data_IF_464116808777
#
_entry.id   IF_464116808777
#
_cell.length_a   1.000
_cell.length_b   1.000
_cell.length_c   1.000
_cell.angle_alpha   90.00
_cell.angle_beta   90.00
_cell.angle_gamma   90.00
#
_symmetry.space_group_name_H-M   'P 1'
#
loop_
_entity.id
_entity.type
_entity.pdbx_description
1 polymer ?
#
# COMPACT_ATOMS: atom_id res chain seq x y z
N UNK A 1 43.32 -2.25 -14.99
CA UNK A 1 41.83 -1.94 -16.40
C UNK A 1 40.77 -1.70 -15.21
N UNK A 2 40.48 -0.44 -15.83
CA UNK A 2 39.30 0.33 -15.33
C UNK A 2 38.32 -0.79 -15.98
N UNK A 3 37.27 -1.49 -15.98
CA UNK A 3 36.28 -2.06 -15.87
C UNK A 3 34.83 -0.68 -16.11
N UNK A 4 34.79 -0.35 -17.69
CA UNK A 4 34.15 0.59 -17.57
C UNK A 4 32.60 0.32 -17.26
N UNK A 5 31.73 0.82 -15.98
CA UNK A 5 30.50 0.70 -15.59
C UNK A 5 29.42 -0.38 -16.39
N UNK A 6 28.78 -1.11 -16.11
CA UNK A 6 27.88 -1.67 -16.99
C UNK A 6 26.65 -0.77 -16.97
N UNK A 7 26.04 -0.11 -17.70
CA UNK A 7 25.11 0.57 -18.35
C UNK A 7 24.13 -0.43 -17.97
N UNK A 8 23.82 -0.07 -16.36
CA UNK A 8 22.17 -0.53 -16.19
C UNK A 8 21.33 -0.01 -16.81
N UNK A 9 20.44 -0.66 -16.73
CA UNK A 9 18.78 -0.33 -17.04
C UNK A 9 18.66 0.64 -16.02
N UNK A 10 18.57 2.40 -16.55
CA UNK A 10 18.14 3.30 -15.42
C UNK A 10 17.10 3.85 -16.28
N UNK A 11 15.46 3.48 -15.43
CA UNK A 11 14.07 3.68 -16.10
C UNK A 11 13.67 5.11 -16.19
N UNK A 12 13.64 6.06 -17.22
CA UNK A 12 13.72 7.34 -17.05
C UNK A 12 11.59 7.62 -16.38
N UNK A 13 11.20 8.39 -16.28
CA UNK A 13 9.68 8.88 -15.93
C UNK A 13 8.68 8.24 -16.76
N UNK A 14 8.97 8.30 -18.33
CA UNK A 14 8.08 7.33 -19.50
C UNK A 14 8.04 6.20 -19.33
N UNK A 15 9.67 5.57 -18.81
CA UNK A 15 9.18 4.05 -18.68
C UNK A 15 8.33 3.25 -17.47
N UNK A 16 8.83 4.33 -16.33
CA UNK A 16 7.60 3.98 -14.95
C UNK A 16 6.40 4.76 -15.38
N UNK A 17 5.86 5.62 -16.26
CA UNK A 17 4.56 6.07 -16.69
C UNK A 17 3.78 4.81 -17.15
N UNK A 18 4.50 4.65 -18.27
CA UNK A 18 4.13 2.97 -19.40
C UNK A 18 3.62 1.99 -18.41
N UNK A 19 4.61 1.66 -17.56
CA UNK A 19 5.26 0.30 -16.43
C UNK A 19 3.67 0.72 -15.73
N UNK A 20 3.37 1.67 -15.02
CA UNK A 20 2.26 2.07 -13.99
C UNK A 20 0.86 1.90 -14.88
N UNK A 21 0.53 2.34 -16.22
CA UNK A 21 -0.31 2.48 -16.55
C UNK A 21 -0.65 0.58 -17.34
N UNK A 22 0.83 -0.27 -17.77
CA UNK A 22 0.70 -1.37 -18.07
C UNK A 22 0.30 -2.02 -17.01
N UNK A 23 -0.03 -1.74 -15.67
CA UNK A 23 0.15 -2.56 -13.90
C UNK A 23 -1.29 -2.36 -14.06
N UNK A 24 -1.95 -1.05 -14.22
CA UNK A 24 -3.45 -0.15 -14.16
C UNK A 24 -4.39 -1.07 -15.39
N UNK A 25 -3.34 -1.40 -16.46
CA UNK A 25 -4.11 -2.43 -17.43
C UNK A 25 -4.45 -3.14 -17.11
N UNK A 26 -3.64 -4.34 -16.59
CA UNK A 26 -3.77 -5.52 -16.09
C UNK A 26 -5.01 -5.46 -15.39
N UNK A 27 -4.93 -4.71 -13.97
CA UNK A 27 -5.62 -4.67 -12.74
C UNK A 27 -7.18 -4.57 -13.32
N UNK A 28 -7.19 -3.45 -14.34
CA UNK A 28 -8.36 -3.79 -15.30
C UNK A 28 -9.43 -4.84 -15.86
N UNK A 29 -8.33 -5.65 -16.57
CA UNK A 29 -8.56 -7.02 -17.47
C UNK A 29 -8.64 -8.37 -16.05
N UNK A 30 -8.23 -7.83 -15.12
CA UNK A 30 -8.51 -8.84 -13.89
C UNK A 30 -9.69 -8.61 -13.29
N UNK A 31 -10.45 -7.65 -13.25
CA UNK A 31 -12.13 -7.06 -12.81
C UNK A 31 -12.78 -7.94 -13.34
N UNK A 32 -13.31 -8.94 -12.33
CA UNK A 32 -13.94 -10.48 -13.19
C UNK A 32 -15.37 -9.62 -13.22
N UNK A 33 -16.44 -9.94 -14.28
CA UNK A 33 -17.74 -9.94 -14.72
C UNK A 33 -18.35 -10.95 -13.57
N UNK A 34 -17.74 -11.16 -12.53
CA UNK A 34 -18.59 -11.62 -11.44
C UNK A 34 -18.92 -11.09 -10.33
N UNK A 35 -20.28 -11.10 -9.94
CA UNK A 35 -21.31 -10.49 -8.96
C UNK A 35 -20.05 -9.87 -7.91
N UNK A 36 -20.40 -8.95 -7.18
CA UNK A 36 -19.96 -7.95 -6.20
C UNK A 36 -19.79 -8.99 -4.74
N UNK A 37 -19.02 -9.98 -4.54
CA UNK A 37 -18.92 -10.70 -3.63
C UNK A 37 -18.36 -10.56 -1.89
N UNK A 38 -18.27 -9.41 -1.88
CA UNK A 38 -17.54 -8.84 -0.68
C UNK A 38 -18.64 -7.64 -0.19
N UNK A 39 -18.96 -8.21 0.97
CA UNK A 39 -20.17 -7.21 1.35
C UNK A 39 -19.78 -5.57 1.77
N UNK A 40 -18.29 -5.09 1.82
CA UNK A 40 -18.17 -3.65 1.16
C UNK A 40 -18.67 -3.22 -0.06
N UNK A 41 -17.81 -4.36 -1.38
CA UNK A 41 -17.82 -3.53 -2.55
C UNK A 41 -19.93 -3.72 -2.91
N UNK A 42 -20.48 -4.28 -1.94
CA UNK A 42 -22.18 -4.10 -2.16
C UNK A 42 -22.56 -2.95 -1.84
N UNK A 43 -21.89 -2.76 -0.48
CA UNK A 43 -22.57 -1.20 0.03
C UNK A 43 -22.07 0.42 -0.54
N UNK A 44 -20.90 0.34 -1.12
CA UNK A 44 -20.09 0.97 -1.68
C UNK A 44 -20.95 1.23 -2.92
N UNK A 45 -21.34 0.10 -3.25
CA UNK A 45 -21.84 0.24 -5.11
C UNK A 45 -23.38 0.92 -4.93
N UNK A 46 -24.05 0.18 -3.60
CA UNK A 46 -25.48 0.49 -3.52
C UNK A 46 -25.76 2.32 -3.72
N UNK A 47 -24.78 2.52 -2.23
CA UNK A 47 -24.50 3.91 -1.97
C UNK A 47 -24.29 4.86 -2.79
N UNK A 48 -23.66 4.65 -3.92
CA UNK A 48 -23.22 5.29 -5.23
C UNK A 48 -24.30 5.27 -6.17
N UNK A 49 -24.71 4.29 -6.11
CA UNK A 49 -26.08 4.05 -7.44
C UNK A 49 -27.67 5.16 -6.84
N UNK A 50 -27.35 4.99 -5.29
CA UNK A 50 -28.74 6.20 -4.65
C UNK A 50 -27.97 7.56 -4.75
N UNK A 51 -27.09 7.88 -4.86
CA UNK A 51 -26.30 9.45 -4.83
C UNK A 51 -26.61 9.64 -6.60
N UNK A 52 -26.89 9.04 -7.69
CA UNK A 52 -27.22 9.33 -8.73
C UNK A 52 -28.29 9.17 -8.86
N UNK A 53 -30.01 8.11 -8.46
CA UNK A 53 -30.98 7.96 -7.98
C UNK A 53 -31.65 9.20 -7.56
N UNK A 54 -31.47 9.67 -6.21
CA UNK A 54 -31.66 10.59 -5.62
C UNK A 54 -31.19 12.17 -6.01
N UNK A 55 -30.31 12.16 -6.63
CA UNK A 55 -29.37 13.65 -6.78
C UNK A 55 -28.65 14.03 -5.48
N UNK A 56 -28.67 13.09 -4.07
CA UNK A 56 -27.86 13.92 -2.50
C UNK A 56 -26.91 13.23 -3.18
N UNK A 57 -25.63 14.12 -3.58
CA UNK A 57 -24.69 14.00 -3.33
C UNK A 57 -23.82 14.64 -1.79
N UNK A 58 -24.32 14.87 -1.00
CA UNK A 58 -23.56 15.49 0.35
C UNK A 58 -24.26 14.37 1.12
N UNK A 59 -25.53 13.31 1.54
CA UNK A 59 -25.26 12.48 2.57
C UNK A 59 -25.58 11.39 1.78
N UNK A 60 -24.37 10.01 2.20
CA UNK A 60 -24.36 8.45 1.64
C UNK A 60 -25.58 8.22 2.03
N UNK A 61 -26.25 8.06 1.41
CA UNK A 61 -27.21 6.01 1.36
C UNK A 61 -27.39 5.10 1.21
N UNK A 62 -27.85 4.15 1.98
CA UNK A 62 -27.99 2.71 1.56
C UNK A 62 -29.14 2.21 1.81
N UNK A 63 -30.08 1.40 0.84
CA UNK A 63 -32.18 1.66 0.76
C UNK A 63 -32.78 2.47 1.16
N UNK A 64 -32.47 3.71 1.21
CA UNK A 64 -32.82 4.92 2.28
C UNK A 64 -32.38 4.87 3.53
N UNK A 65 -31.64 5.00 3.93
CA UNK A 65 -31.20 4.95 4.96
C UNK A 65 -29.98 6.17 5.34
N UNK A 66 -29.63 6.66 5.96
CA UNK A 66 -28.38 7.30 5.89
C UNK A 66 -26.84 6.41 6.20
N UNK A 67 -26.57 6.44 5.28
CA UNK A 67 -24.97 5.27 4.94
C UNK A 67 -24.27 6.15 5.58
N UNK A 68 -24.06 6.36 6.83
CA UNK A 68 -22.43 7.49 7.54
C UNK A 68 -21.44 6.62 7.83
N UNK A 69 -20.89 5.58 7.09
CA UNK A 69 -20.12 4.34 7.51
C UNK A 69 -18.70 5.13 6.69
N UNK A 70 -18.32 5.82 5.78
CA UNK A 70 -17.40 6.61 5.15
C UNK A 70 -17.79 7.90 4.81
N UNK A 71 -16.23 8.82 4.50
CA UNK A 71 -16.61 10.14 3.44
C UNK A 71 -17.18 9.71 2.09
N UNK A 72 -17.13 11.07 1.53
CA UNK A 72 -18.02 10.77 0.06
C UNK A 72 -17.05 10.38 -1.11
N UNK A 73 -15.38 10.69 -0.79
CA UNK A 73 -14.98 10.63 -2.50
C UNK A 73 -15.21 9.47 -2.98
N UNK A 74 -15.02 8.21 -2.50
CA UNK A 74 -14.99 7.26 -2.63
C UNK A 74 -17.07 6.52 -3.97
N UNK A 75 -17.53 7.42 -3.01
CA UNK A 75 -18.84 7.17 -3.80
C UNK A 75 -19.21 7.94 -4.68
N UNK A 76 -18.40 9.37 -4.56
CA UNK A 76 -18.61 10.60 -5.82
C UNK A 76 -18.08 10.15 -7.12
N UNK A 77 -16.56 9.19 -6.66
CA UNK A 77 -15.75 8.63 -7.74
C UNK A 77 -16.80 7.33 -8.61
N UNK A 78 -17.39 6.11 -8.00
CA UNK A 78 -17.97 5.13 -8.24
C UNK A 78 -19.42 6.31 -9.24
N UNK A 79 -20.09 6.64 -8.38
CA UNK A 79 -21.44 7.68 -8.88
C UNK A 79 -20.81 8.17 -10.48
N UNK A 80 -19.98 8.61 -10.58
CA UNK A 80 -19.39 8.82 -11.98
C UNK A 80 -18.60 8.37 -12.65
N UNK A 81 -18.02 7.12 -12.86
CA UNK A 81 -17.78 6.18 -13.17
C UNK A 81 -19.24 5.28 -13.79
N UNK A 82 -20.22 5.31 -12.55
CA UNK A 82 -21.97 4.93 -13.17
C UNK A 82 -22.12 5.68 -14.42
N UNK A 83 -22.19 6.63 -14.35
CA UNK A 83 -22.45 7.55 -15.50
C UNK A 83 -21.94 7.51 -16.68
N UNK A 84 -20.37 6.99 -16.63
CA UNK A 84 -19.95 6.76 -17.85
C UNK A 84 -19.97 5.05 -18.51
N UNK A 85 -20.01 4.30 -17.76
CA UNK A 85 -19.97 3.06 -17.75
C UNK A 85 -21.45 2.17 -17.87
N UNK A 86 -22.53 2.97 -17.55
CA UNK A 86 -23.36 2.65 -16.44
C UNK A 86 -23.77 1.62 -15.32
N UNK A 87 -24.64 1.15 -14.52
CA UNK A 87 -24.26 0.71 -13.35
C UNK A 87 -24.49 -0.93 -13.49
N UNK A 88 -22.87 -1.23 -13.29
CA UNK A 88 -22.40 -2.96 -13.67
C UNK A 88 -21.40 -2.87 -12.99
N UNK A 89 -20.90 -4.18 -12.19
CA UNK A 89 -19.43 -4.68 -11.58
C UNK A 89 -18.37 -3.64 -12.06
N UNK A 90 -18.48 -3.85 -13.02
CA UNK A 90 -16.94 -3.32 -13.50
C UNK A 90 -16.68 -1.87 -13.34
N UNK A 91 -18.24 -1.13 -13.62
CA UNK A 91 -17.85 0.40 -13.21
C UNK A 91 -17.70 0.83 -11.64
N UNK A 92 -18.37 -0.19 -10.74
CA UNK A 92 -18.17 -0.08 -9.34
C UNK A 92 -16.52 0.29 -8.82
N UNK A 93 -16.05 -1.34 -9.86
CA UNK A 93 -14.62 -1.59 -9.28
C UNK A 93 -13.10 -0.80 -10.26
N UNK A 94 -13.91 -0.07 -11.17
CA UNK A 94 -13.05 0.83 -12.15
C UNK A 94 -12.17 1.73 -11.50
N UNK A 95 -12.70 2.38 -10.40
CA UNK A 95 -11.75 3.89 -9.54
C UNK A 95 -11.19 3.39 -9.09
N UNK A 96 -10.84 1.90 -8.45
CA UNK A 96 -9.41 1.47 -7.62
C UNK A 96 -8.78 1.05 -8.62
N UNK A 97 -8.31 0.84 -9.77
CA UNK A 97 -7.27 0.40 -10.87
C UNK A 97 -6.50 1.79 -11.08
N UNK A 98 -7.38 2.86 -11.59
CA UNK A 98 -6.20 3.93 -11.74
C UNK A 98 -5.56 4.44 -10.73
N UNK A 99 -6.80 4.63 -9.37
CA UNK A 99 -6.07 5.61 -8.27
C UNK A 99 -4.72 4.09 -7.84
N UNK A 100 -4.51 2.97 -7.73
CA UNK A 100 -3.61 2.02 -7.45
C UNK A 100 -2.08 2.84 -8.44
N UNK A 101 -2.56 2.80 -9.93
CA UNK A 101 -2.03 3.22 -10.83
C UNK A 101 -0.89 4.34 -9.96
N UNK A 102 -1.99 5.56 -9.70
CA UNK A 102 -1.30 6.77 -9.04
C UNK A 102 -0.48 6.65 -7.85
N UNK A 103 -0.63 4.91 -6.93
CA UNK A 103 -0.39 5.04 -6.08
C UNK A 103 1.33 4.65 -6.74
N UNK A 104 1.31 4.00 -7.61
CA UNK A 104 2.36 3.13 -8.29
C UNK A 104 3.28 3.94 -8.75
N UNK A 105 3.05 5.01 -9.21
CA UNK A 105 3.82 6.45 -10.39
C UNK A 105 4.55 7.26 -9.18
N UNK A 106 3.87 7.31 -8.09
CA UNK A 106 3.87 8.48 -6.82
C UNK A 106 4.99 7.15 -5.95
N UNK A 107 4.92 6.38 -6.34
CA UNK A 107 5.96 4.81 -4.96
C UNK A 107 7.28 5.24 -6.07
N UNK A 108 7.59 5.03 -7.66
CA UNK A 108 8.51 5.30 -8.23
C UNK A 108 9.44 6.73 -8.00
N UNK A 109 8.59 7.75 -8.19
CA UNK A 109 8.96 9.08 -7.76
C UNK A 109 9.76 9.20 -6.60
N UNK A 110 8.89 8.65 -5.75
CA UNK A 110 9.64 8.61 -4.17
C UNK A 110 10.91 7.73 -4.02
N UNK A 111 10.68 6.67 -4.78
CA UNK A 111 12.13 5.33 -4.67
C UNK A 111 13.13 6.42 -5.51
N UNK A 112 13.08 6.93 -7.03
CA UNK A 112 13.80 7.93 -7.35
C UNK A 112 14.50 8.77 -6.53
N UNK A 113 13.65 9.65 -6.01
CA UNK A 113 13.85 10.79 -5.05
C UNK A 113 15.02 10.31 -3.91
N UNK A 114 14.62 9.07 -3.04
CA UNK A 114 15.39 9.00 -2.31
C UNK A 114 16.68 7.96 -2.10
N UNK A 115 16.44 6.97 -3.23
CA UNK A 115 17.37 6.32 -4.21
C UNK A 115 18.29 6.33 -5.33
N UNK A 116 17.27 5.92 -6.46
CA UNK A 116 17.34 6.42 -7.41
C UNK A 116 16.62 5.68 -8.92
N UNK A 117 16.66 5.85 -9.47
CA UNK A 117 15.50 5.53 -10.79
C UNK A 117 15.08 4.23 -10.80
N UNK A 118 16.35 3.09 -10.79
CA UNK A 118 16.21 1.85 -11.01
C UNK A 118 15.61 1.34 -9.66
N UNK A 119 16.16 1.45 -8.08
CA UNK A 119 15.25 1.51 -6.78
C UNK A 119 13.55 1.80 -6.96
N UNK A 120 13.38 3.31 -7.52
CA UNK A 120 12.00 3.47 -7.14
C UNK A 120 10.98 2.63 -8.78
N UNK A 121 12.01 2.27 -9.51
CA UNK A 121 11.40 1.28 -10.60
C UNK A 121 10.57 -0.08 -10.04
N UNK A 122 11.69 -0.66 -9.49
CA UNK A 122 11.65 -1.83 -8.76
C UNK A 122 10.67 -1.83 -7.90
N UNK A 123 10.63 -0.69 -6.76
CA UNK A 123 9.64 -0.47 -6.03
C UNK A 123 8.10 -0.12 -6.35
N UNK A 124 7.82 0.45 -7.05
CA UNK A 124 6.39 0.36 -8.33
C UNK A 124 6.06 -1.30 -8.71
N UNK A 125 7.18 -1.72 -9.33
CA UNK A 125 6.77 -2.91 -9.93
C UNK A 125 6.70 -3.88 -8.35
N UNK A 126 7.12 -3.74 -7.33
CA UNK A 126 6.95 -4.89 -6.39
C UNK A 126 5.52 -4.31 -5.25
N UNK A 127 5.14 -2.90 -5.49
CA UNK A 127 3.99 -2.78 -4.93
C UNK A 127 2.86 -3.36 -5.86
N UNK A 128 3.36 -3.06 -7.51
CA UNK A 128 1.99 -3.35 -7.87
C UNK A 128 1.64 -4.47 -8.60
N UNK A 129 2.68 -5.89 -8.15
CA UNK A 129 2.44 -7.33 -8.62
C UNK A 129 2.59 -7.84 -7.24
N UNK A 130 2.32 -6.88 -6.22
CA UNK A 130 1.92 -7.83 -4.71
C UNK A 130 0.24 -8.44 -4.64
N UNK A 131 -0.09 -9.34 -4.03
CA UNK A 131 -0.99 -9.70 -3.58
C UNK A 131 -1.56 -9.28 -2.87
N UNK A 132 -1.74 -7.93 -2.06
CA UNK A 132 -2.72 -7.04 -1.36
C UNK A 132 -3.10 -6.11 -2.89
N UNK A 133 -2.22 -5.62 -3.59
CA UNK A 133 -2.39 -4.22 -4.39
C UNK A 133 -3.12 -4.99 -5.46
N UNK A 134 -3.31 -6.09 -6.06
CA UNK A 134 -4.08 -6.66 -7.49
C UNK A 134 -4.69 -7.14 -6.58
N UNK A 135 -5.40 -7.37 -5.44
CA UNK A 135 -6.87 -7.95 -4.52
C UNK A 135 -7.62 -6.33 -4.71
N UNK A 136 -7.07 -5.47 -3.54
CA UNK A 136 -7.59 -4.24 -3.98
C UNK A 136 -7.31 -3.45 -5.05
N UNK A 137 -6.61 -3.16 -6.09
CA UNK A 137 -6.95 -2.66 -7.22
C UNK A 137 -7.98 -3.03 -8.25
N UNK A 138 -8.31 -4.31 -7.75
CA UNK A 138 -9.54 -4.59 -8.64
C UNK A 138 -11.17 -5.00 -8.10
N UNK A 139 -10.87 -4.57 -6.91
CA UNK A 139 -12.02 -4.41 -6.13
C UNK A 139 -12.92 -2.99 -5.81
N UNK A 140 -13.69 -3.10 -5.53
CA UNK A 140 -14.75 -1.92 -4.93
C UNK A 140 -14.25 -1.14 -3.76
N UNK A 141 -13.14 -1.11 -3.54
CA UNK A 141 -12.65 -0.79 -2.24
C UNK A 141 -12.14 0.67 -2.02
N UNK A 142 -12.81 1.33 -0.94
CA UNK A 142 -12.04 2.95 -0.52
C UNK A 142 -10.61 2.72 -0.46
N UNK A 143 -10.24 1.64 -0.27
CA UNK A 143 -8.11 1.49 -0.47
C UNK A 143 -7.60 1.91 -1.15
N UNK A 144 -7.38 1.95 -2.30
CA UNK A 144 -6.73 2.28 -3.81
C UNK A 144 -6.76 3.99 -3.35
N UNK A 145 -7.93 4.34 -3.13
CA UNK A 145 -8.17 5.92 -3.21
C UNK A 145 -7.67 6.57 -2.15
N UNK A 146 -7.65 5.74 -1.19
CA UNK A 146 -7.01 6.17 0.26
C UNK A 146 -5.36 6.15 -0.04
N UNK A 147 -4.77 5.06 -0.83
CA UNK A 147 -3.54 4.77 -1.00
C UNK A 147 -2.74 6.07 -1.90
N UNK A 148 -3.69 5.89 -2.97
CA UNK A 148 -3.12 7.14 -3.85
C UNK A 148 -2.88 8.63 -3.30
N UNK A 149 -4.34 9.06 -2.24
CA UNK A 149 -4.11 10.24 -1.39
C UNK A 149 -2.79 10.48 -0.36
N UNK A 150 -2.57 9.43 0.08
CA UNK A 150 -1.34 9.25 1.16
C UNK A 150 -0.05 9.07 0.32
N UNK A 151 0.09 8.35 -0.89
CA UNK A 151 1.62 8.30 -1.88
C UNK A 151 1.80 10.11 -2.13
N UNK A 152 0.44 10.75 -2.41
CA UNK A 152 0.80 12.34 -3.01
C UNK A 152 1.39 13.03 -1.92
N UNK A 153 1.06 12.77 -1.23
CA UNK A 153 1.10 14.14 0.17
C UNK A 153 2.86 13.25 0.50
N UNK A 154 2.83 11.82 0.76
CA UNK A 154 4.22 11.46 1.06
C UNK A 154 5.64 11.82 -0.16
N UNK A 155 5.22 11.71 -1.23
CA UNK A 155 5.49 12.38 -2.21
C UNK A 155 5.97 13.45 -2.81
N UNK A 156 4.94 14.64 -2.34
CA UNK A 156 5.30 15.60 -1.93
C UNK A 156 6.96 16.28 -0.86
N UNK A 157 6.46 15.40 0.34
CA UNK A 157 7.48 15.42 1.51
C UNK A 157 8.45 14.97 1.58
N UNK A 158 8.58 14.31 0.16
CA UNK A 158 10.08 13.48 0.10
C UNK A 158 10.90 14.07 -0.45
N UNK A 159 10.29 15.05 -1.80
CA UNK A 159 10.68 16.15 -2.63
C UNK A 159 10.91 17.65 -1.62
N UNK A 160 10.16 18.45 -0.42
CA UNK A 160 10.41 18.94 -0.04
C UNK A 160 11.64 18.70 1.50
N UNK A 161 11.55 17.06 1.74
CA UNK A 161 12.71 16.57 3.22
C UNK A 161 13.98 16.47 1.63
N UNK A 162 13.68 16.06 0.93
CA UNK A 162 15.49 16.26 -0.27
C UNK A 162 15.50 17.58 -0.48
N UNK A 163 15.30 18.91 0.18
CA UNK A 163 15.76 20.15 -0.32
C UNK A 163 15.27 20.73 -1.42
N UNK A 164 13.88 20.15 -2.04
CA UNK A 164 13.57 21.02 -3.04
C UNK A 164 13.22 22.53 -2.46
N UNK A 165 12.99 23.60 -3.20
CA UNK A 165 12.57 24.49 -2.68
C UNK A 165 11.85 25.05 -3.62
N UNK A 166 10.91 24.45 -4.25
CA UNK A 166 8.98 24.95 -4.57
C UNK A 166 8.14 24.13 -3.81
N UNK A 167 8.47 25.37 -2.36
CA UNK A 167 7.71 24.68 -1.13
C UNK A 167 6.16 24.96 -1.91
N UNK A 168 5.60 26.15 -2.39
CA UNK A 168 4.52 25.93 -2.64
C UNK A 168 3.79 25.13 -3.84
N UNK A 169 4.61 24.69 -4.45
CA UNK A 169 4.36 23.57 -5.32
C UNK A 169 3.93 22.16 -4.29
N UNK A 170 5.09 21.87 -3.63
CA UNK A 170 4.82 20.90 -2.96
C UNK A 170 3.93 20.81 -1.89
N UNK A 171 3.89 21.88 -1.02
CA UNK A 171 3.28 21.83 0.13
C UNK A 171 1.75 22.18 -0.43
N UNK A 172 1.12 22.55 -1.71
CA UNK A 172 -0.26 22.39 -2.03
C UNK A 172 -0.25 20.78 -2.45
N UNK A 173 0.80 20.08 -3.14
CA UNK A 173 0.71 18.78 -3.44
C UNK A 173 0.61 17.91 -2.42
N UNK A 174 0.75 18.31 -1.00
CA UNK A 174 0.63 17.62 0.32
C UNK A 174 -0.72 17.90 0.49
N UNK A 175 -1.35 18.98 0.92
CA UNK A 175 -1.93 19.30 1.24
C UNK A 175 -3.74 18.84 1.00
N UNK A 176 -3.32 18.94 -1.05
CA UNK A 176 -4.75 17.87 -1.97
C UNK A 176 -4.48 16.67 -1.32
N UNK A 177 -3.24 15.68 -1.26
CA UNK A 177 -3.30 14.57 -1.00
C UNK A 177 -3.75 14.64 0.83
N UNK A 178 -3.58 15.06 1.90
CA UNK A 178 -3.99 15.32 3.19
C UNK A 178 -6.20 15.84 2.86
N UNK A 179 -6.42 16.50 2.18
CA UNK A 179 -7.70 16.63 1.89
C UNK A 179 -8.55 15.69 1.07
N UNK A 180 -7.85 14.87 0.01
CA UNK A 180 -8.32 13.40 -0.40
C UNK A 180 -8.28 12.47 0.17
N UNK A 181 -7.24 12.63 1.23
CA UNK A 181 -7.10 11.27 1.90
C UNK A 181 -8.29 11.32 3.61
N UNK A 182 -8.63 12.50 3.43
CA UNK A 182 -9.85 12.67 4.73
C UNK A 182 -11.30 12.16 3.84
N UNK A 183 -11.31 13.00 2.62
CA UNK A 183 -12.52 12.51 2.15
C UNK A 183 -12.50 11.01 1.81
N UNK A 184 -11.58 10.46 1.36
CA UNK A 184 -11.50 9.09 1.13
C UNK A 184 -12.08 8.13 2.72
N UNK A 185 -11.31 8.31 3.71
CA UNK A 185 -10.91 7.82 4.75
C UNK A 185 -11.46 8.35 6.33
N UNK A 186 -11.58 9.52 6.22
CA UNK A 186 -11.39 9.96 7.33
C UNK A 186 -10.25 10.51 7.99
N UNK A 187 -9.99 10.47 9.39
CA UNK A 187 -8.28 10.54 10.52
C UNK A 187 -7.09 9.69 9.76
N UNK A 188 -7.94 8.73 8.91
CA UNK A 188 -7.08 7.48 8.95
C UNK A 188 -5.62 8.13 7.72
N UNK A 189 -5.62 8.94 6.48
CA UNK A 189 -4.71 9.11 6.22
C UNK A 189 -3.52 10.44 6.92
N UNK A 190 -4.44 10.88 7.10
CA UNK A 190 -3.64 12.40 8.54
C UNK A 190 -2.75 11.25 9.21
N UNK A 191 -2.93 10.22 10.09
CA UNK A 191 -3.04 9.10 10.74
C UNK A 191 -2.03 8.61 10.68
N UNK A 192 -1.35 8.40 9.38
CA UNK A 192 0.12 7.73 8.22
C UNK A 192 0.84 8.86 7.77
N UNK A 193 0.25 10.16 7.32
CA UNK A 193 1.16 10.66 7.01
C UNK A 193 1.79 11.82 8.19
N UNK A 194 1.07 12.16 8.82
CA UNK A 194 1.12 13.19 10.09
C UNK A 194 2.61 12.46 11.00
N UNK A 195 3.19 11.34 11.42
CA UNK A 195 3.93 10.89 11.72
C UNK A 195 4.89 10.90 10.93
N UNK A 196 4.97 10.29 9.80
CA UNK A 196 5.79 10.12 8.01
C UNK A 196 6.49 11.08 8.66
N UNK A 197 5.91 12.40 8.55
CA UNK A 197 6.63 14.13 8.42
C UNK A 197 7.35 13.98 9.37
N UNK A 198 6.29 14.04 10.44
CA UNK A 198 7.18 14.71 11.60
C UNK A 198 8.38 13.97 12.48
N UNK A 199 8.39 12.45 12.14
CA UNK A 199 8.88 11.51 12.87
C UNK A 199 10.60 11.55 11.62
N UNK A 200 10.19 11.62 10.59
CA UNK A 200 11.26 12.05 9.52
C UNK A 200 11.90 13.41 9.48
N UNK A 201 11.48 14.16 10.30
CA UNK A 201 11.62 15.75 10.11
C UNK A 201 12.51 15.85 11.56
N UNK A 202 12.56 15.30 12.92
CA UNK A 202 12.84 15.39 13.63
C UNK A 202 13.93 14.61 14.00
N UNK A 203 14.03 13.48 13.01
CA UNK A 203 15.61 12.40 13.57
C UNK A 203 16.51 12.99 12.06
N UNK A 204 16.01 13.76 11.49
CA UNK A 204 17.13 14.13 10.11
C UNK A 204 17.85 14.93 11.02
N UNK A 205 19.22 14.72 10.65
CA UNK A 205 20.73 15.64 10.95
C UNK A 205 20.21 17.14 10.38
N UNK A 206 20.74 18.15 11.90
CA UNK A 206 20.37 19.42 11.68
C UNK A 206 20.71 20.32 10.02
N UNK A 207 21.93 19.71 9.62
CA UNK A 207 22.42 20.20 8.34
C UNK A 207 20.78 19.73 7.04
N UNK A 208 20.61 18.73 7.03
CA UNK A 208 19.57 18.35 5.85
C UNK A 208 18.23 18.65 6.28
N UNK A 209 17.88 18.80 7.78
CA UNK A 209 16.61 19.47 8.34
C UNK A 209 16.14 20.46 7.53
N UNK A 210 14.80 20.10 6.81
CA UNK A 210 13.65 21.26 6.41
C UNK A 210 13.74 22.38 7.25
N UNK A 211 13.72 23.50 7.55
CA UNK A 211 13.54 24.61 8.27
C UNK A 211 12.10 24.49 8.42
N UNK A 212 11.84 25.06 9.99
CA UNK A 212 11.08 24.92 10.80
C UNK A 212 9.73 25.80 10.21
N UNK A 213 10.20 26.94 9.55
CA UNK A 213 8.77 27.38 8.88
C UNK A 213 8.25 26.67 7.92
N UNK A 214 8.70 25.91 7.17
CA UNK A 214 8.39 24.97 6.33
C UNK A 214 7.54 24.10 6.35
N UNK A 215 7.85 23.66 8.29
CA UNK A 215 6.83 22.98 8.78
C UNK A 215 5.61 23.53 9.34
N UNK A 216 5.74 24.72 9.71
CA UNK A 216 4.77 25.39 9.98
C UNK A 216 4.03 25.53 9.03
N UNK A 217 4.06 26.11 7.76
CA UNK A 217 3.80 26.02 6.57
C UNK A 217 2.94 24.99 6.03
N UNK A 218 3.59 23.92 6.34
CA UNK A 218 2.78 22.35 6.12
C UNK A 218 1.91 22.33 7.50
N UNK A 219 1.82 22.37 8.15
CA UNK A 219 0.68 22.73 9.02
C UNK A 219 -0.45 23.33 8.77
N UNK A 220 -0.45 24.69 8.28
CA UNK A 220 -0.96 25.79 8.26
C UNK A 220 -2.29 25.03 6.46
N UNK A 221 -0.76 24.62 5.72
CA UNK A 221 -1.74 23.56 4.26
C UNK A 221 -2.50 22.55 5.01
N UNK A 222 -2.51 21.83 6.02
CA UNK A 222 -3.06 20.68 6.94
C UNK A 222 -4.65 20.94 7.36
N UNK A 223 -3.97 22.40 7.80
CA UNK A 223 -5.67 23.16 8.51
C UNK A 223 -6.27 24.10 7.67
N UNK A 224 -5.81 23.94 6.32
CA UNK A 224 -6.87 24.61 5.08
C UNK A 224 -7.37 22.55 4.38
N UNK A 225 -6.40 21.86 4.47
CA UNK A 225 -7.28 20.56 4.01
C UNK A 225 -8.19 19.94 5.24
N UNK A 226 -8.04 20.26 6.33
CA UNK A 226 -8.89 19.98 7.11
C UNK A 226 -10.28 20.96 6.68
N UNK A 227 -10.54 22.02 7.00
CA UNK A 227 -11.41 22.84 6.40
C UNK A 227 -11.80 22.46 4.93
N UNK A 228 -11.12 21.94 4.17
CA UNK A 228 -11.95 21.52 2.60
C UNK A 228 -12.87 20.26 3.39
N UNK A 229 -12.46 19.60 4.16
CA UNK A 229 -12.93 18.28 4.45
C UNK A 229 -14.13 18.35 5.44
N UNK A 230 -14.05 19.57 6.69
CA UNK A 230 -15.11 20.02 7.57
C UNK A 230 -16.38 20.99 6.76
N UNK A 231 -15.72 21.28 5.13
CA UNK A 231 -16.91 22.08 4.47
C UNK A 231 -17.95 20.99 3.54
N UNK A 232 -17.60 19.75 3.79
CA UNK A 232 -18.16 18.89 3.26
C UNK A 232 -18.59 17.72 4.54
N UNK A 233 -18.29 17.49 5.90
CA UNK A 233 -18.61 16.93 6.88
C UNK A 233 -19.65 17.93 7.70
N UNK A 234 -19.37 18.99 7.78
CA UNK A 234 -20.05 19.93 8.74
C UNK A 234 -22.02 19.90 8.01
N UNK A 235 -22.05 20.58 6.68
CA UNK A 235 -23.27 20.06 6.17
C UNK A 235 -24.24 18.99 6.15
N UNK A 236 -23.12 17.75 5.87
CA UNK A 236 -23.36 16.24 5.83
C UNK A 236 -24.05 16.03 7.45
N UNK A 237 -23.39 16.31 8.21
CA UNK A 237 -23.89 16.11 9.20
C UNK A 237 -25.22 16.76 9.75
N UNK A 238 -25.04 18.08 9.72
CA UNK A 238 -26.52 18.97 10.10
C UNK A 238 -27.37 18.06 8.65
N UNK A 239 -27.44 18.18 7.61
CA UNK A 239 -28.32 17.29 6.82
C UNK A 239 -28.99 15.97 7.30
N UNK A 240 -27.99 15.72 7.85
CA UNK A 240 -28.00 13.89 8.68
C UNK A 240 -28.75 13.87 9.70
N UNK A 241 -29.14 14.94 10.78
CA UNK A 241 -29.35 15.23 11.89
C UNK A 241 -28.58 14.50 12.67
N UNK A 242 -27.26 14.56 12.59
CA UNK A 242 -25.57 14.11 13.44
C UNK A 242 -25.48 13.08 13.15
N UNK A 243 -26.11 11.93 12.45
CA UNK A 243 -25.62 10.71 12.00
C UNK A 243 -24.67 10.40 11.73
N UNK A 244 -23.87 11.22 10.58
CA UNK A 244 -22.40 11.18 10.34
C UNK A 244 -21.23 11.27 11.34
N UNK A 245 -21.60 12.38 12.14
CA UNK A 245 -20.58 12.44 13.26
C UNK A 245 -20.97 11.12 14.42
N UNK A 246 -21.80 10.97 14.63
CA UNK A 246 -22.21 9.58 15.51
C UNK A 246 -21.79 7.88 15.10
N UNK A 247 -22.20 7.93 13.66
CA UNK A 247 -22.10 6.56 13.29
C UNK A 247 -20.25 6.88 12.60
N UNK A 248 -20.24 7.92 11.81
CA UNK A 248 -18.85 7.77 11.01
C UNK A 248 -17.50 8.04 11.81
N UNK A 249 -18.00 9.33 12.51
CA UNK A 249 -16.82 9.66 13.44
C UNK A 249 -16.98 8.64 14.93
N UNK A 250 -18.04 8.37 15.55
CA UNK A 250 -17.98 7.80 16.90
C UNK A 250 -17.81 6.49 16.84
N UNK A 251 -18.78 5.77 15.99
CA UNK A 251 -18.50 4.19 15.83
C UNK A 251 -17.42 3.65 14.76
N UNK A 252 -17.13 4.20 13.83
CA UNK A 252 -16.59 3.62 12.99
C UNK A 252 -14.85 4.12 12.86
N UNK A 253 -14.63 5.32 13.46
CA UNK A 253 -13.56 5.71 13.99
C UNK A 253 -12.99 5.60 15.45
N UNK A 254 -13.55 5.72 16.24
CA UNK A 254 -13.17 5.62 17.52
C UNK A 254 -13.80 4.59 18.04
N UNK A 255 -14.78 3.99 18.00
CA UNK A 255 -15.30 2.42 17.87
C UNK A 255 -14.36 1.54 17.48
N UNK A 256 -13.81 1.19 16.52
CA UNK A 256 -12.81 0.81 15.74
C UNK A 256 -11.50 0.85 16.08
N UNK A 257 -11.10 2.02 16.80
CA UNK A 257 -10.06 2.09 17.21
C UNK A 257 -9.73 1.60 18.48
N UNK A 258 -11.23 1.42 19.70
CA UNK A 258 -10.75 1.19 20.67
C UNK A 258 -11.38 -0.06 21.20
N UNK A 259 -12.18 -0.59 20.29
CA UNK A 259 -13.65 -2.04 20.40
C UNK A 259 -13.33 -3.18 19.48
N UNK A 260 -13.01 -4.21 19.80
CA UNK A 260 -13.23 -5.58 18.93
C UNK A 260 -14.59 -5.19 18.40
N UNK A 261 -15.11 -4.75 16.73
CA UNK A 261 -16.10 -4.39 16.09
C UNK A 261 -16.18 -6.10 14.84
N UNK A 262 -17.29 -6.80 14.62
CA UNK A 262 -17.99 -7.07 14.20
C UNK A 262 -17.07 -8.91 13.87
N UNK A 263 -16.55 -9.05 14.97
CA UNK A 263 -15.59 -10.38 15.09
C UNK A 263 -14.14 -10.52 14.84
N UNK A 264 -14.03 -8.92 14.41
CA UNK A 264 -12.48 -9.06 14.00
C UNK A 264 -11.81 -7.67 14.75
N UNK A 265 -10.73 -8.92 15.56
CA UNK A 265 -9.97 -8.46 16.67
C UNK A 265 -10.02 -9.21 17.74
N UNK A 266 -10.53 -9.92 17.76
CA UNK A 266 -10.62 -10.96 18.83
C UNK A 266 -11.43 -11.00 20.00
N UNK A 267 -12.20 -11.82 20.98
CA UNK A 267 -12.93 -11.30 22.30
C UNK A 267 -11.75 -11.40 23.61
N UNK A 268 -12.48 -10.20 24.33
CA UNK A 268 -11.46 -9.51 25.18
C UNK A 268 -10.19 -9.60 25.32
N UNK A 269 -9.60 -9.36 26.39
CA UNK A 269 -7.06 -9.11 26.29
C UNK A 269 -7.21 -10.24 25.95
N UNK A 270 -7.50 -11.37 26.14
CA UNK A 270 -6.26 -12.72 25.33
C UNK A 270 -7.09 -12.63 24.04
N UNK A 271 -7.74 -12.37 23.04
CA UNK A 271 -7.93 -12.54 22.09
C UNK A 271 -7.62 -10.94 21.49
N UNK A 272 -7.38 -9.97 22.13
CA UNK A 272 -6.84 -8.40 21.57
C UNK A 272 -5.06 -8.64 21.36
N UNK A 273 -4.62 -9.34 22.57
CA UNK A 273 -3.22 -10.25 22.53
C UNK A 273 -2.96 -10.92 21.21
N UNK A 274 -3.49 -12.15 21.38
CA UNK A 274 -3.59 -12.80 19.84
C UNK A 274 -3.32 -12.24 18.55
N UNK A 275 -4.24 -11.21 18.66
CA UNK A 275 -4.22 -9.86 17.54
C UNK A 275 -3.30 -9.28 17.23
N UNK A 276 -2.55 -8.92 18.20
CA UNK A 276 -1.54 -7.89 17.93
C UNK A 276 -0.33 -8.41 16.91
N UNK A 277 -0.38 -9.75 16.41
CA UNK A 277 0.70 -10.40 15.22
C UNK A 277 -0.01 -10.47 14.23
N UNK A 278 -1.21 -10.24 13.60
CA UNK A 278 -2.41 -10.51 12.46
C UNK A 278 -1.40 -9.31 11.16
N UNK A 279 -0.78 -9.07 11.63
CA UNK A 279 -0.65 -8.40 10.38
C UNK A 279 0.69 -8.49 9.83
N UNK A 280 1.51 -9.66 11.08
CA UNK A 280 2.58 -9.59 10.25
C UNK A 280 2.46 -10.90 8.85
N UNK A 281 1.62 -12.19 9.00
CA UNK A 281 1.02 -13.15 8.15
C UNK A 281 0.61 -12.11 7.20
N UNK A 282 -0.38 -11.01 7.06
CA UNK A 282 -0.89 -10.65 6.21
C UNK A 282 -0.10 -9.56 5.11
N UNK A 283 1.26 -9.35 6.49
CA UNK A 283 2.28 -8.51 5.23
C UNK A 283 2.79 -9.56 4.58
N UNK A 284 3.19 -10.58 4.85
CA UNK A 284 3.87 -11.61 4.40
C UNK A 284 3.21 -12.66 3.25
N UNK A 285 1.74 -12.79 3.15
CA UNK A 285 1.04 -13.16 2.34
C UNK A 285 0.36 -11.89 1.31
N UNK A 286 0.37 -10.94 1.77
CA UNK A 286 0.07 -9.46 0.63
C UNK A 286 0.59 -8.59 -0.09
N UNK A 287 2.47 -8.89 0.27
CA UNK A 287 2.95 -8.58 -0.17
C UNK A 287 3.88 -9.57 -0.91
N UNK A 288 3.78 -11.15 -1.16
CA UNK A 288 4.27 -11.77 -1.86
C UNK A 288 3.84 -11.54 -3.58
N UNK A 289 5.14 -11.96 -4.13
CA UNK A 289 6.04 -12.89 -4.39
C UNK A 289 7.49 -11.77 -3.72
N UNK A 290 7.19 -10.62 -3.11
CA UNK A 290 8.06 -9.39 -2.85
C UNK A 290 8.81 -9.87 -1.17
N UNK A 291 8.10 -10.43 -0.20
CA UNK A 291 7.86 -11.16 0.63
C UNK A 291 9.92 -11.56 0.55
N UNK A 292 9.86 -12.40 -0.30
CA UNK A 292 11.44 -12.50 -0.27
C UNK A 292 12.99 -11.74 -0.33
N UNK A 293 12.57 -9.78 -0.33
CA UNK A 293 13.20 -8.98 -0.08
C UNK A 293 13.22 -8.34 1.52
N UNK A 294 12.17 -9.03 2.02
CA UNK A 294 11.74 -8.40 3.53
C UNK A 294 12.89 -8.52 4.53
N UNK A 295 13.27 -9.43 4.50
CA UNK A 295 14.24 -9.83 5.79
C UNK A 295 15.58 -9.25 5.33
N UNK A 296 16.41 -9.37 4.20
CA UNK A 296 17.44 -8.72 3.96
C UNK A 296 16.83 -7.30 3.93
N UNK A 297 15.88 -6.04 3.56
CA UNK A 297 15.50 -4.89 3.71
C UNK A 297 15.53 -4.80 4.66
N UNK A 298 14.93 -5.28 6.03
CA UNK A 298 14.63 -4.90 7.23
C UNK A 298 15.95 -4.83 7.84
N UNK A 299 16.73 -6.09 7.35
CA UNK A 299 18.55 -5.89 8.37
C UNK A 299 19.63 -5.16 7.38
N UNK A 300 19.40 -4.44 6.41
CA UNK A 300 19.90 -3.92 5.66
C UNK A 300 19.83 -1.97 5.94
N UNK A 301 18.49 -2.24 6.10
CA UNK A 301 18.02 -0.47 6.66
C UNK A 301 18.29 -0.24 7.95
N UNK A 302 17.97 -1.80 8.43
CA UNK A 302 18.22 -1.32 10.69
C UNK A 302 19.92 -1.38 10.59
N UNK A 303 21.03 -1.89 9.66
CA UNK A 303 22.53 -1.75 9.87
C UNK A 303 22.79 -0.21 8.81
N UNK A 304 21.92 0.23 8.44
CA UNK A 304 22.17 1.35 7.89
C UNK A 304 23.49 0.99 6.40
N UNK A 305 23.27 -0.48 6.00
CA UNK A 305 24.02 -0.86 5.37
C UNK A 305 23.63 -0.34 3.45
N UNK A 306 22.19 -0.09 3.47
CA UNK A 306 21.32 0.37 2.40
C UNK A 306 20.54 1.90 2.81
N UNK A 307 20.87 2.52 1.44
CA UNK A 307 20.25 4.01 1.20
C UNK A 307 21.23 4.90 2.25
N UNK A 308 21.02 5.57 2.31
CA UNK A 308 21.31 6.98 3.29
C UNK A 308 20.36 6.92 4.77
N UNK A 309 20.93 8.31 5.55
CA UNK A 309 20.24 8.27 6.51
C UNK A 309 19.04 8.54 6.32
N UNK A 310 18.84 9.66 5.79
CA UNK A 310 17.67 10.45 5.17
C UNK A 310 16.51 9.53 4.54
N UNK A 311 16.96 8.60 3.67
CA UNK A 311 16.14 7.83 3.38
C UNK A 311 15.37 6.34 4.22
N UNK A 312 16.90 6.38 4.98
CA UNK A 312 16.34 5.45 5.85
C UNK A 312 15.13 5.90 6.50
N UNK A 313 15.15 7.41 7.08
CA UNK A 313 14.16 7.66 8.19
C UNK A 313 13.26 8.17 7.77
N UNK A 314 13.29 8.51 6.30
CA UNK A 314 11.80 8.55 5.60
C UNK A 314 10.96 7.59 5.69
N UNK A 315 11.50 6.46 5.23
CA UNK A 315 11.31 4.42 5.00
C UNK A 315 10.84 4.31 6.40
N UNK A 316 11.50 4.54 7.28
CA UNK A 316 11.05 4.00 8.88
C UNK A 316 10.17 5.05 9.63
N UNK A 317 10.09 5.98 9.25
CA UNK A 317 8.63 6.82 9.79
C UNK A 317 7.92 6.97 8.82
N UNK A 318 7.35 5.88 8.20
CA UNK A 318 6.37 5.59 7.17
C UNK A 318 5.80 4.28 7.97
N UNK A 319 7.02 3.13 7.57
CA UNK A 319 6.22 2.23 7.78
C UNK A 319 6.14 1.66 9.59
N UNK A 320 6.88 2.42 10.09
CA UNK A 320 6.91 2.17 11.91
C UNK A 320 5.53 2.19 12.51
N UNK A 321 5.30 3.83 12.94
CA UNK A 321 3.78 4.68 13.22
C UNK A 321 2.93 3.67 12.17
N UNK A 322 3.06 3.75 11.17
CA UNK A 322 1.92 2.82 10.25
C UNK A 322 1.66 1.55 10.73
N UNK A 323 2.58 0.69 10.73
CA UNK A 323 2.15 -0.94 11.57
C UNK A 323 1.81 -1.00 12.89
N UNK A 324 2.09 -0.34 13.94
CA UNK A 324 1.86 0.15 15.22
C UNK A 324 0.95 0.65 15.70
N UNK A 325 0.01 1.41 14.73
CA UNK A 325 -1.36 2.37 14.95
C UNK A 325 -2.44 1.10 14.35
N UNK A 326 -2.01 0.39 13.42
CA UNK A 326 -2.91 -0.56 12.75
C UNK A 326 -3.10 -1.64 13.61
N UNK A 327 -1.52 -2.39 14.07
CA UNK A 327 -1.90 -3.37 15.25
C UNK A 327 -2.32 -2.79 16.31
N UNK A 328 -2.21 -1.70 16.93
CA UNK A 328 -3.14 -1.47 18.35
C UNK A 328 -4.29 -0.95 18.31
N UNK A 329 -4.90 -0.74 16.94
CA UNK A 329 -5.93 -0.90 16.69
C UNK A 329 -6.75 -1.63 17.33
N UNK A 330 -7.95 -2.24 18.08
CA UNK A 330 -8.64 -3.01 18.23
C UNK A 330 -9.37 -4.00 16.95
N UNK A 331 -9.79 -3.09 16.22
CA UNK A 331 -10.48 -3.90 14.77
C UNK A 331 -9.82 -4.17 13.88
N UNK A 332 -9.33 -5.69 13.50
CA UNK A 332 -8.31 -5.63 12.72
C UNK A 332 -8.67 -6.04 11.38
N UNK A 333 -8.91 -5.53 10.09
CA UNK A 333 -9.22 -6.66 8.78
C UNK A 333 -7.88 -6.46 8.11
N UNK A 334 -7.87 -7.14 7.13
CA UNK A 334 -6.27 -7.85 6.60
C UNK A 334 -5.57 -6.35 5.42
N UNK A 335 -6.76 -6.12 4.56
CA UNK A 335 -6.74 -4.43 3.78
C UNK A 335 -6.13 -3.28 4.91
N UNK A 336 -6.58 -2.92 6.00
CA UNK A 336 -5.79 -2.00 6.75
C UNK A 336 -4.38 -1.94 6.70
N UNK A 337 -3.52 -2.49 6.55
CA UNK A 337 -2.28 -2.64 6.51
C UNK A 337 -1.87 -2.44 5.40
N UNK A 338 -2.59 -1.58 4.19
CA UNK A 338 -2.08 -1.39 2.82
C UNK A 338 -1.37 -0.52 2.94
N UNK A 339 -1.40 0.78 3.98
CA UNK A 339 -0.61 1.92 3.73
C UNK A 339 0.58 2.14 4.30
N UNK A 340 1.20 1.19 4.39
CA UNK A 340 2.75 -0.06 4.58
C UNK A 340 3.08 -0.53 3.77
N UNK A 341 2.39 -0.74 2.29
CA UNK A 341 3.28 -1.27 1.60
C UNK A 341 4.09 -0.45 0.62
N UNK A 342 3.87 0.57 0.25
CA UNK A 342 4.79 1.91 -0.50
C UNK A 342 6.17 1.87 0.39
N UNK A 343 6.02 1.78 1.61
CA UNK A 343 7.61 1.62 2.16
C UNK A 343 7.83 0.65 2.48
N UNK A 344 7.54 -0.73 2.17
CA UNK A 344 7.90 -1.89 2.03
C UNK A 344 8.43 -2.11 0.58
N UNK A 345 7.85 -1.24 -0.10
CA UNK A 345 8.33 -1.82 -1.54
C UNK A 345 9.63 -0.64 -1.69
N UNK A 346 9.68 -0.02 -0.93
CA UNK A 346 10.82 1.00 -1.52
C UNK A 346 11.99 0.21 -0.61
N UNK A 347 11.80 -0.28 0.14
CA UNK A 347 12.94 -1.06 0.49
C UNK A 347 13.07 -2.25 0.32
N UNK A 348 12.24 -2.90 -0.65
CA UNK A 348 12.47 -4.01 -1.51
C UNK A 348 13.38 -3.18 -2.80
N UNK A 349 12.53 -2.06 -3.14
CA UNK A 349 13.45 -1.48 -4.34
C UNK A 349 14.51 -1.27 -4.19
N UNK A 350 15.38 -0.83 -2.97
CA UNK A 350 16.45 -0.04 -2.77
C UNK A 350 17.55 -1.73 -2.66
N UNK A 351 17.36 -2.84 -2.11
CA UNK A 351 17.75 -3.86 -1.80
C UNK A 351 18.37 -4.35 -3.04
N UNK A 352 17.03 -4.31 -3.98
CA UNK A 352 17.46 -4.65 -5.63
C UNK A 352 18.19 -3.91 -6.64
N UNK A 353 18.31 -2.72 -6.06
CA UNK A 353 19.29 -1.46 -6.36
C UNK A 353 20.62 -1.77 -5.81
N UNK A 354 20.72 -2.52 -4.89
CA UNK A 354 22.29 -2.36 -4.86
C UNK A 354 22.79 -4.00 -4.69
N UNK A 355 22.93 -4.45 -5.53
CA UNK A 355 23.23 -5.92 -5.51
C UNK A 355 24.95 -6.12 -5.13
N UNK A 356 25.40 -5.48 -5.27
CA UNK A 356 27.29 -5.34 -4.79
C UNK A 356 27.06 -5.41 -3.37
N UNK A 357 25.95 -4.48 -2.65
CA UNK A 357 26.26 -4.33 -1.27
C UNK A 357 25.41 -5.80 -0.48
N UNK A 358 24.63 -5.76 -1.10
CA UNK A 358 23.97 -7.72 -0.76
C UNK A 358 24.73 -9.02 -1.26
N UNK A 359 26.02 -8.70 -1.98
CA UNK A 359 26.87 -9.89 -2.32
C UNK A 359 28.05 -9.92 -1.12
N UNK A 360 28.55 -8.54 -1.12
CA UNK A 360 29.70 -8.44 -0.36
C UNK A 360 29.43 -8.19 1.32
N UNK A 361 27.79 -8.40 1.84
CA UNK A 361 27.69 -8.68 2.86
C UNK A 361 26.72 -9.77 2.93
N UNK A 362 27.88 -10.93 4.20
CA UNK A 362 27.26 -12.20 4.39
C UNK A 362 25.62 -12.19 5.00
N UNK A 363 25.70 -10.97 5.77
CA UNK A 363 24.37 -11.30 6.44
C UNK A 363 23.21 -10.79 5.93
N UNK A 364 23.24 -10.23 4.53
CA UNK A 364 22.25 -9.68 4.21
C UNK A 364 22.00 -10.80 2.79
N UNK A 365 23.16 -11.41 1.89
CA UNK A 365 22.94 -12.63 1.71
C UNK A 365 22.35 -13.64 2.21
N UNK A 366 22.76 -13.91 3.44
CA UNK A 366 22.06 -15.17 4.18
C UNK A 366 20.71 -14.83 4.35
N UNK A 367 20.14 -13.15 5.23
CA UNK A 367 18.72 -12.62 4.76
C UNK A 367 18.02 -13.11 3.64
N UNK A 368 18.63 -12.62 2.42
CA UNK A 368 17.85 -12.71 1.14
C UNK A 368 17.70 -14.27 1.03
N UNK A 369 18.81 -15.16 0.87
CA UNK A 369 18.44 -16.91 0.97
C UNK A 369 17.45 -17.31 1.85
N UNK A 370 16.92 -17.03 3.19
CA UNK A 370 16.27 -16.71 4.09
C UNK A 370 14.61 -16.85 3.66
N UNK A 371 14.61 -15.68 2.64
CA UNK A 371 13.59 -14.99 2.45
C UNK A 371 12.59 -15.55 1.01
N UNK A 372 14.16 -16.15 0.46
CA UNK A 372 13.87 -17.54 -0.62
C UNK A 372 13.22 -18.04 -0.29
N UNK A 373 13.67 -19.14 0.77
CA UNK A 373 12.99 -20.24 1.06
C UNK A 373 12.03 -20.31 2.05
N UNK A 374 11.43 -19.15 2.35
CA UNK A 374 10.05 -18.63 3.14
C UNK A 374 9.29 -18.66 1.82
N UNK A 375 9.63 -18.12 0.76
CA UNK A 375 8.70 -17.70 -0.45
C UNK A 375 8.41 -19.31 -0.89
N UNK A 376 9.19 -20.38 -1.19
CA UNK A 376 9.42 -21.49 -1.43
C UNK A 376 8.14 -22.09 -0.79
N UNK A 377 8.68 -22.17 0.86
CA UNK A 377 7.33 -22.97 1.88
C UNK A 377 6.19 -22.12 1.95
N UNK A 378 5.65 -21.01 1.35
CA UNK A 378 4.81 -20.31 1.28
C UNK A 378 3.74 -20.65 -0.46
N UNK A 379 4.87 -20.42 -0.99
CA UNK A 379 3.92 -21.47 -2.25
C UNK A 379 3.93 -22.60 -2.41
N UNK A 380 4.30 -23.21 -1.73
CA UNK A 380 4.08 -24.65 -2.17
C UNK A 380 2.92 -25.16 -0.96
N UNK A 381 2.84 -24.02 0.29
CA UNK A 381 1.55 -24.56 1.11
C UNK A 381 0.07 -23.60 -0.01
N UNK A 382 0.90 -22.59 -0.66
CA UNK A 382 -0.51 -22.39 -0.95
C UNK A 382 -1.32 -23.26 -2.27
N UNK A 383 -0.06 -24.13 -3.29
CA UNK A 383 -0.71 -24.85 -3.78
C UNK A 383 -1.18 -25.71 -3.30
N UNK A 384 -0.63 -26.23 -2.26
CA UNK A 384 -1.65 -27.65 -1.25
C UNK A 384 -2.89 -26.79 -0.41
N UNK A 385 -3.36 -26.28 -0.36
CA UNK A 385 -4.07 -25.27 -0.03
C UNK A 385 -5.32 -25.43 -0.97
N UNK A 386 -4.52 -25.08 -2.47
CA UNK A 386 -5.62 -24.94 -3.60
C UNK A 386 -6.11 -26.45 -3.82
N UNK A 387 -5.01 -27.30 -3.77
CA UNK A 387 -5.49 -28.72 -3.89
C UNK A 387 -5.85 -29.63 -3.19
N UNK A 388 -6.19 -29.05 -2.27
CA UNK A 388 -6.83 -29.45 -0.58
C UNK A 388 -8.17 -29.20 -1.07
N UNK A 389 -8.74 -27.70 -1.59
CA UNK A 389 -9.86 -27.48 -1.47
C UNK A 389 -10.87 -28.12 -1.51
N UNK A 390 -11.21 -28.85 -3.11
CA UNK A 390 -12.43 -30.05 -3.04
C UNK A 390 -12.29 -30.93 -1.49
N UNK A 391 -11.72 -31.47 -1.42
CA UNK A 391 -11.56 -32.58 -0.03
C UNK A 391 -12.27 -31.38 1.35
N UNK A 392 -12.13 -30.20 1.07
CA UNK A 392 -12.21 -29.29 2.38
C UNK A 392 -13.97 -28.99 2.37
N UNK A 393 -14.19 -28.70 1.05
CA UNK A 393 -15.39 -27.75 0.78
C UNK A 393 -16.27 -28.52 0.25
N UNK A 394 -16.04 -29.95 -0.38
CA UNK A 394 -16.90 -30.63 -1.55
C UNK A 394 -17.50 -30.33 -2.76
N UNK A 395 -16.35 -29.03 -3.48
CA UNK A 395 -16.78 -28.44 -4.09
C UNK A 395 -15.56 -28.58 -5.31
N UNK A 396 -16.22 -29.01 -6.56
CA UNK A 396 -15.38 -29.63 -8.18
C UNK A 396 -14.63 -28.32 -8.28
N UNK A 397 -12.77 -27.91 -8.05
CA UNK A 397 -12.17 -27.26 -8.66
C UNK A 397 -11.90 -27.32 -10.37
N UNK A 398 -11.60 -26.76 -11.12
CA UNK A 398 -11.55 -26.88 -12.40
C UNK A 398 -9.75 -27.08 -12.26
N UNK A 399 -9.46 -28.52 -12.13
CA UNK A 399 -7.99 -28.83 -12.42
C UNK A 399 -6.84 -28.98 -13.38
N UNK A 400 -7.55 -28.14 -14.20
CA UNK A 400 -6.56 -27.10 -15.68
C UNK A 400 -6.43 -26.01 -15.06
N UNK A 401 -7.39 -24.76 -14.02
CA UNK A 401 -6.97 -24.04 -13.61
C UNK A 401 -5.78 -23.96 -12.57
N UNK A 402 -6.32 -25.00 -11.73
CA UNK A 402 -5.23 -24.98 -10.30
C UNK A 402 -3.84 -25.55 -10.51
N UNK A 403 -4.09 -26.03 -11.70
CA UNK A 403 -2.28 -26.64 -12.27
C UNK A 403 -2.23 -25.78 -13.09
N UNK A 404 -2.20 -24.86 -13.44
CA UNK A 404 -1.78 -23.77 -14.79
C UNK A 404 -1.20 -22.86 -13.47
N UNK A 405 -2.04 -22.26 -12.31
CA UNK A 405 -1.81 -21.63 -10.96
C UNK A 405 -0.59 -22.11 -10.58
N UNK A 406 -0.44 -22.98 -10.31
CA UNK A 406 0.37 -24.00 -9.36
C UNK A 406 1.69 -23.61 -10.44
N UNK A 407 1.64 -24.30 -11.17
CA UNK A 407 2.97 -23.78 -12.95
C UNK A 407 3.36 -22.65 -12.62
N UNK A 408 2.35 -21.68 -12.81
CA UNK A 408 3.15 -19.96 -12.85
C UNK A 408 3.47 -19.46 -11.33
N UNK A 409 3.28 -20.17 -9.92
CA UNK A 409 3.90 -19.87 -8.98
C UNK A 409 5.59 -20.85 -9.18
N UNK A 410 5.18 -21.66 -9.83
CA UNK A 410 7.21 -22.51 -9.63
C UNK A 410 7.69 -21.53 -10.46
N UNK A 411 7.05 -21.27 -11.87
CA UNK A 411 7.15 -20.39 -12.74
C UNK A 411 8.49 -19.21 -12.10
N UNK A 412 7.62 -18.50 -11.23
CA UNK A 412 8.09 -17.20 -11.04
C UNK A 412 9.52 -17.64 -9.85
N UNK A 413 8.96 -18.65 -8.82
CA UNK A 413 10.08 -19.05 -8.34
C UNK A 413 11.68 -18.89 -8.94
N UNK A 414 11.33 -20.26 -9.86
CA UNK A 414 11.99 -20.48 -11.04
C UNK A 414 13.44 -19.54 -11.61
N UNK A 415 12.28 -18.56 -12.10
CA UNK A 415 12.94 -16.79 -12.58
C UNK A 415 13.58 -16.28 -11.88
N UNK A 416 12.71 -16.39 -10.31
CA UNK A 416 13.83 -15.45 -8.99
C UNK A 416 15.07 -16.36 -8.82
N UNK A 417 15.14 -17.35 -8.71
CA UNK A 417 16.06 -18.44 -8.71
C UNK A 417 16.95 -18.01 -9.84
N UNK A 418 16.88 -18.09 -11.04
CA UNK A 418 17.44 -17.56 -12.27
C UNK A 418 18.10 -16.25 -12.41
N UNK A 419 17.55 -15.49 -11.73
CA UNK A 419 18.02 -14.08 -11.60
C UNK A 419 18.93 -13.89 -10.21
N UNK A 420 18.60 -14.99 -9.25
CA UNK A 420 19.21 -14.40 -8.20
C UNK A 420 21.22 -15.03 -8.68
N UNK A 421 20.77 -16.32 -9.04
CA UNK A 421 22.06 -17.19 -9.46
C UNK A 421 22.94 -15.90 -10.60
N UNK A 422 22.20 -15.18 -11.77
CA UNK A 422 23.18 -14.64 -12.97
C UNK A 422 23.71 -13.40 -12.06
N UNK A 423 23.17 -12.69 -11.32
CA UNK A 423 23.09 -11.88 -10.05
C UNK A 423 24.34 -12.35 -9.22
N UNK A 424 24.86 -13.33 -9.22
CA UNK A 424 25.88 -13.86 -8.21
C UNK A 424 25.43 -13.98 -6.94
N UNK A 425 24.30 -13.63 -6.42
CA UNK A 425 23.84 -13.90 -5.41
C UNK A 425 23.88 -15.15 -4.40
N UNK A 426 23.53 -16.28 -5.15
CA UNK A 426 24.00 -17.57 -4.97
C UNK A 426 24.87 -18.36 -4.45
N UNK A 427 25.65 -18.48 -5.57
CA UNK A 427 27.26 -18.97 -6.22
C UNK A 427 27.67 -18.44 -4.84
N UNK A 428 27.91 -16.97 -5.00
CA UNK A 428 29.04 -16.21 -3.73
C UNK A 428 28.39 -17.20 -2.51
N UNK A 429 27.34 -17.15 -2.34
CA UNK A 429 26.85 -18.11 -0.52
C UNK A 429 27.27 -18.97 -0.42
N UNK A 430 27.14 -20.24 -1.27
CA UNK A 430 27.04 -21.77 -1.46
C UNK A 430 28.65 -21.83 -1.51
N UNK A 431 29.51 -21.17 -2.07
CA UNK A 431 30.78 -21.25 -1.99
C UNK A 431 31.17 -21.15 -0.71
N UNK A 432 30.95 -19.53 0.01
CA UNK A 432 30.90 -19.40 1.17
C UNK A 432 30.36 -20.21 2.31
N UNK A 433 29.69 -20.76 2.42
CA UNK A 433 29.04 -21.63 3.41
C UNK A 433 29.48 -22.92 3.58
N UNK A 434 30.37 -23.73 2.52
CA UNK A 434 31.14 -24.75 1.85
C UNK A 434 32.49 -24.37 2.57
N UNK A 435 33.01 -23.19 2.49
CA UNK A 435 34.24 -23.24 2.76
C UNK A 435 34.18 -22.72 4.43
N UNK A 436 32.89 -22.97 5.49
CA UNK A 436 33.26 -22.44 6.43
C UNK A 436 32.55 -24.08 7.30
N UNK A 437 32.07 -24.79 6.77
CA UNK A 437 32.03 -26.16 7.43
C UNK A 437 33.44 -26.81 7.06
#
# INVERSE_FOLDING_TARGET
MNAAPRSGFEPGIGAALAAALAVTVFLLLLMPAAMLWDRDETYYARAAVEMLETGNWLVPAFNGEVFAHKPPLAYWLMAASFSVFGENEFAARFVSAPAMGVSLFLTFLIGRRLFSPRAGFVAMIALGLSVMTIYLGSAAMLDAVLLASICLSAWAWAELHAGDRRFWLFGSLFGIGIALSMLAKGPVGPAVIIPLVFFSWVFSPAATRPAFRHMVGLALISIVALGIFLGWAVPANLASGGEMLRIGLGKHVIGRAFQAMEGHGGSGWKGYLASLLVYVPVILIGFFPWTITLPAALSGFWRGLIGDRQARLFVWSWLVPTFVMFTLAATKLPHYILPAFPALALMAGAVAASPETVLREKRLSFWLQTGFWLNVAFTLATIGGVLALPALTGKAIGWPLAMAFAALLLAGLALVRRVQNRAGLFTGAMAQSAATL
#
